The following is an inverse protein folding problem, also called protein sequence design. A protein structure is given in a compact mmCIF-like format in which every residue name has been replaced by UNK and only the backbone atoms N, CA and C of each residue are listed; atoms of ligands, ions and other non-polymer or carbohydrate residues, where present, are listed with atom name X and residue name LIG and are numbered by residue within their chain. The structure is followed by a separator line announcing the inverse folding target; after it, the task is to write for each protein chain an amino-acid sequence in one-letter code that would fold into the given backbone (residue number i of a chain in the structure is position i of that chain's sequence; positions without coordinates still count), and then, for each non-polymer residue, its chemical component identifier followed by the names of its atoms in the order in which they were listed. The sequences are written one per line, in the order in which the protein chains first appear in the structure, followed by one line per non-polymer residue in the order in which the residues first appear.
data_IF_549881758630
#
_entry.id   IF_549881758630
#
_cell.length_a   1.000
_cell.length_b   1.000
_cell.length_c   1.000
_cell.angle_alpha   90.00
_cell.angle_beta   90.00
_cell.angle_gamma   90.00
#
_symmetry.space_group_name_H-M   'P 1'
#
loop_
_entity.id
_entity.type
_entity.pdbx_description
1 polymer ?
#
# COMPACT_ATOMS: atom_id res chain seq x y z
N UNK A 1 -3.02 -10.79 -41.89
CA UNK A 1 -4.51 -11.04 -41.16
C UNK A 1 -5.15 -9.89 -40.32
N UNK A 2 -6.38 -9.37 -40.81
CA UNK A 2 -6.64 -8.06 -39.82
C UNK A 2 -7.12 -8.51 -38.54
N UNK A 3 -6.35 -7.73 -37.60
CA UNK A 3 -7.17 -7.48 -36.44
C UNK A 3 -8.51 -6.75 -36.37
N UNK A 4 -9.44 -6.93 -35.88
CA UNK A 4 -10.46 -5.87 -35.78
C UNK A 4 -10.48 -4.85 -34.78
N UNK A 5 -11.16 -3.74 -35.37
CA UNK A 5 -10.88 -2.51 -34.44
C UNK A 5 -11.98 -2.83 -33.14
N UNK A 6 -11.91 -2.88 -32.04
CA UNK A 6 -12.34 -2.90 -30.78
C UNK A 6 -13.09 -1.72 -30.76
N UNK A 7 -14.59 -1.58 -30.72
CA UNK A 7 -15.21 -0.88 -30.10
C UNK A 7 -15.19 -0.07 -28.68
N UNK A 8 -14.66 1.41 -28.39
CA UNK A 8 -15.15 1.88 -27.00
C UNK A 8 -16.59 2.38 -26.47
N UNK A 9 -17.31 1.21 -25.99
CA UNK A 9 -18.25 1.47 -25.18
C UNK A 9 -17.76 2.78 -24.03
N UNK A 10 -18.35 3.60 -24.36
CA UNK A 10 -17.92 5.45 -23.56
C UNK A 10 -18.97 4.91 -22.10
N UNK A 11 -18.47 4.18 -21.05
CA UNK A 11 -18.56 4.34 -20.03
C UNK A 11 -19.03 6.20 -19.59
N UNK A 12 -19.88 6.53 -19.38
CA UNK A 12 -20.63 7.64 -18.82
C UNK A 12 -19.86 7.57 -17.23
N UNK A 13 -18.78 8.55 -17.19
CA UNK A 13 -18.02 8.91 -16.06
C UNK A 13 -18.90 10.00 -14.97
N UNK A 14 -19.94 9.08 -13.87
CA UNK A 14 -20.35 10.78 -13.40
C UNK A 14 -19.30 10.84 -12.31
N UNK A 15 -18.30 12.04 -12.47
CA UNK A 15 -17.42 12.65 -11.35
C UNK A 15 -18.10 13.65 -11.04
N UNK A 16 -18.52 13.46 -9.62
CA UNK A 16 -19.07 15.29 -8.95
C UNK A 16 -18.14 15.48 -8.22
N UNK A 17 -17.89 16.89 -8.74
CA UNK A 17 -17.37 18.04 -8.19
C UNK A 17 -18.45 19.19 -7.60
N UNK A 18 -18.65 18.98 -6.37
CA UNK A 18 -19.56 20.28 -5.89
C UNK A 18 -18.59 20.88 -5.08
N UNK A 19 -18.65 22.41 -4.81
CA UNK A 19 -18.43 23.20 -4.55
C UNK A 19 -19.74 24.30 -4.43
N UNK A 20 -20.91 23.47 -3.75
CA UNK A 20 -22.23 23.82 -3.36
C UNK A 20 -22.76 23.44 -2.35
N UNK A 21 -23.58 23.89 -1.82
CA UNK A 21 -24.70 23.09 -0.59
C UNK A 21 -25.89 21.67 -0.81
N UNK A 22 -25.83 20.91 -2.06
CA UNK A 22 -26.55 20.07 -1.85
C UNK A 22 -25.86 18.93 -2.68
N UNK A 23 -25.49 17.82 -1.45
CA UNK A 23 -25.20 16.65 -1.59
C UNK A 23 -25.66 15.88 -3.21
N UNK A 24 -24.47 15.30 -3.70
CA UNK A 24 -24.38 14.80 -4.91
C UNK A 24 -24.72 12.90 -4.46
N UNK A 25 -25.13 12.35 -5.41
CA UNK A 25 -25.70 10.93 -5.51
C UNK A 25 -24.61 10.47 -6.10
N UNK A 26 -23.99 9.46 -5.69
CA UNK A 26 -22.69 8.88 -7.03
C UNK A 26 -22.82 7.34 -5.95
N UNK A 27 -23.66 7.03 -7.74
CA UNK A 27 -24.19 5.63 -8.06
C UNK A 27 -22.74 4.47 -9.04
N UNK A 28 -22.80 3.94 -8.25
CA UNK A 28 -21.58 2.64 -8.61
C UNK A 28 -22.43 1.38 -9.16
N UNK A 29 -23.71 1.50 -9.34
CA UNK A 29 -24.18 0.16 -9.78
C UNK A 29 -24.28 -1.01 -8.67
N UNK A 30 -25.69 -1.84 -8.71
CA UNK A 30 -25.80 -2.80 -8.41
C UNK A 30 -26.64 -2.70 -7.48
N UNK A 31 -27.28 -1.14 -6.64
CA UNK A 31 -27.70 -1.00 -5.55
C UNK A 31 -26.78 -0.75 -4.38
N UNK A 32 -25.42 -0.66 -4.99
CA UNK A 32 -24.27 0.60 -4.24
C UNK A 32 -24.03 2.05 -4.46
N UNK A 33 -24.66 2.89 -3.54
CA UNK A 33 -24.63 3.98 -3.72
C UNK A 33 -23.70 4.93 -2.35
N UNK A 34 -23.82 5.82 -2.58
CA UNK A 34 -23.23 7.11 -1.71
C UNK A 34 -24.04 8.50 -1.77
N UNK A 35 -23.97 9.13 -0.69
CA UNK A 35 -24.71 10.81 -1.02
C UNK A 35 -22.91 11.45 -0.42
N UNK A 36 -22.78 12.44 -1.07
CA UNK A 36 -21.47 13.08 -1.21
C UNK A 36 -21.73 14.49 -0.51
N UNK A 37 -21.28 14.84 0.23
CA UNK A 37 -21.73 16.20 0.88
C UNK A 37 -20.29 17.47 1.92
N UNK A 38 -20.15 17.75 1.24
CA UNK A 38 -18.83 18.81 1.92
C UNK A 38 -17.35 17.78 2.25
N UNK A 39 -17.40 17.14 1.27
CA UNK A 39 -16.02 16.49 1.22
C UNK A 39 -16.35 15.04 2.36
N UNK A 40 -17.69 14.31 2.49
CA UNK A 40 -17.48 13.38 3.26
C UNK A 40 -18.99 12.76 3.03
N UNK A 41 -18.89 11.69 2.88
CA UNK A 41 -20.02 10.46 2.90
C UNK A 41 -21.01 10.79 3.46
N UNK A 42 -22.36 10.98 3.51
CA UNK A 42 -23.42 10.99 4.02
C UNK A 42 -24.03 9.76 5.12
N UNK A 43 -23.99 8.91 3.03
CA UNK A 43 -25.15 7.82 3.96
C UNK A 43 -24.08 7.07 2.63
N UNK A 44 -24.40 5.60 2.57
CA UNK A 44 -24.36 4.52 2.05
C UNK A 44 -25.55 3.54 1.53
N UNK A 45 -25.69 2.99 0.82
CA UNK A 45 -26.64 1.73 0.32
C UNK A 45 -25.44 0.42 -0.46
N UNK A 46 -25.85 -0.57 0.40
CA UNK A 46 -25.09 -2.05 -0.32
C UNK A 46 -26.39 -2.49 -1.42
N UNK A 47 -26.72 -3.23 -2.07
CA UNK A 47 -27.59 -3.75 -2.87
C UNK A 47 -29.33 -3.28 -2.59
N UNK A 48 -28.93 -1.62 -2.79
CA UNK A 48 -29.90 -1.53 -2.37
C UNK A 48 -30.98 -0.95 -1.32
N UNK A 49 -29.72 -1.93 0.05
CA UNK A 49 -30.55 -0.93 1.53
C UNK A 49 -29.52 -0.44 1.94
N UNK A 50 -30.10 0.50 2.34
CA UNK A 50 -29.15 1.63 3.38
C UNK A 50 -28.07 0.90 4.28
N UNK A 51 -27.31 1.68 4.67
CA UNK A 51 -26.62 1.12 5.88
C UNK A 51 -26.53 2.16 7.01
N UNK A 52 -27.49 2.02 7.84
CA UNK A 52 -28.17 3.18 8.96
C UNK A 52 -26.33 3.76 10.02
N UNK A 53 -25.94 4.54 9.78
CA UNK A 53 -24.85 5.04 10.58
C UNK A 53 -23.59 4.92 10.10
N UNK A 54 -23.55 4.59 8.86
CA UNK A 54 -22.46 4.44 7.88
C UNK A 54 -22.37 5.85 7.63
N UNK A 55 -20.83 6.13 7.47
CA UNK A 55 -20.60 7.61 7.18
C UNK A 55 -19.39 7.75 6.89
N UNK A 56 -18.61 8.72 6.32
CA UNK A 56 -16.99 8.88 5.79
C UNK A 56 -16.82 10.23 6.29
N UNK A 57 -15.91 10.83 6.91
CA UNK A 57 -15.31 11.71 6.42
C UNK A 57 -13.62 12.28 6.85
N UNK A 58 -13.15 13.17 6.39
CA UNK A 58 -11.89 13.13 6.30
C UNK A 58 -11.32 14.05 7.40
N UNK A 59 -10.18 13.72 8.29
CA UNK A 59 -9.62 14.59 9.58
C UNK A 59 -8.18 14.93 9.29
N UNK A 60 -8.00 16.26 9.68
CA UNK A 60 -6.22 16.23 9.52
C UNK A 60 -5.88 16.35 10.70
N UNK A 61 -4.92 16.06 10.87
CA UNK A 61 -4.09 15.84 12.76
C UNK A 61 -3.05 15.89 12.51
N UNK A 62 -2.14 17.01 13.34
CA UNK A 62 -1.16 17.12 13.41
C UNK A 62 -0.12 15.78 14.39
N UNK A 63 0.63 14.94 13.65
CA UNK A 63 1.08 13.30 14.49
C UNK A 63 1.59 13.68 16.29
N UNK A 64 2.46 14.99 16.05
CA UNK A 64 3.02 15.29 17.47
C UNK A 64 1.82 15.73 18.46
N UNK A 65 0.59 16.40 18.42
CA UNK A 65 0.20 17.31 19.17
C UNK A 65 -1.72 16.13 19.15
N UNK A 66 -1.51 15.31 18.73
CA UNK A 66 -3.07 14.39 18.11
C UNK A 66 -3.63 15.63 17.99
N UNK A 67 -4.03 17.01 17.78
CA UNK A 67 -4.86 18.03 17.64
C UNK A 67 -5.22 18.30 16.03
N UNK A 68 -6.52 18.45 16.27
CA UNK A 68 -6.70 18.89 14.69
C UNK A 68 -6.11 19.81 14.25
N UNK A 69 -5.53 19.22 12.69
CA UNK A 69 -4.54 20.15 12.32
C UNK A 69 -5.01 21.72 11.78
N UNK A 70 -3.62 22.83 11.77
CA UNK A 70 -4.30 24.08 11.51
C UNK A 70 -4.97 24.27 9.71
N UNK A 71 -6.48 24.16 9.32
CA UNK A 71 -6.80 24.86 8.23
C UNK A 71 -6.30 25.75 7.32
N UNK A 72 -5.66 26.63 8.17
CA UNK A 72 -4.64 27.63 6.89
C UNK A 72 -4.06 27.04 6.08
N UNK A 73 -3.09 26.09 7.21
CA UNK A 73 -1.82 25.29 7.06
C UNK A 73 -2.27 24.01 5.94
N UNK A 74 -3.62 23.34 6.01
CA UNK A 74 -3.64 22.06 5.88
C UNK A 74 -4.96 21.94 4.97
N UNK A 75 -5.60 21.52 3.59
CA UNK A 75 -6.61 21.52 2.48
C UNK A 75 -6.49 19.82 2.63
N UNK A 76 -7.85 19.43 2.57
CA UNK A 76 -8.18 18.45 1.65
C UNK A 76 -8.85 19.08 0.62
N UNK A 77 -8.26 17.97 -0.78
CA UNK A 77 -9.14 18.25 -1.94
C UNK A 77 -9.25 16.72 -2.48
N UNK A 78 -10.70 16.59 -2.50
CA UNK A 78 -11.16 14.63 -2.33
C UNK A 78 -12.66 14.89 -3.46
N UNK A 79 -12.54 13.94 -4.24
CA UNK A 79 -13.53 13.64 -5.28
C UNK A 79 -14.22 12.14 -5.01
N UNK A 80 -15.85 11.60 -4.71
CA UNK A 80 -15.77 10.43 -5.04
C UNK A 80 -16.67 10.22 -6.07
N UNK A 81 -16.06 9.04 -6.88
CA UNK A 81 -16.41 8.70 -8.10
C UNK A 81 -16.85 6.73 -8.15
N UNK A 82 -17.93 6.86 -8.88
CA UNK A 82 -18.07 5.39 -9.52
C UNK A 82 -17.02 4.67 -10.38
N UNK A 83 -17.10 3.42 -10.10
CA UNK A 83 -16.29 2.80 -11.35
C UNK A 83 -16.41 1.80 -10.79
N UNK A 84 -16.34 0.61 -11.90
CA UNK A 84 -16.33 -0.67 -11.67
C UNK A 84 -16.85 -1.61 -10.44
N UNK A 85 -18.03 -1.11 -10.33
CA UNK A 85 -18.62 -1.82 -9.35
C UNK A 85 -18.23 -1.10 -7.77
N UNK A 86 -17.43 -0.12 -7.90
CA UNK A 86 -16.88 0.75 -6.46
C UNK A 86 -16.74 2.02 -6.74
N UNK A 87 -16.82 2.68 -4.99
CA UNK A 87 -16.67 3.58 -4.94
C UNK A 87 -15.25 4.19 -4.36
N UNK A 88 -14.75 5.27 -4.99
CA UNK A 88 -13.48 6.11 -5.17
C UNK A 88 -13.44 7.33 -4.31
N UNK A 89 -12.64 7.34 -3.28
CA UNK A 89 -12.13 8.19 -2.82
C UNK A 89 -11.10 8.84 -3.14
N UNK A 90 -10.83 9.58 -4.54
CA UNK A 90 -9.06 10.11 -5.07
C UNK A 90 -9.21 11.64 -4.38
N UNK A 91 -7.77 12.00 -3.81
CA UNK A 91 -7.76 13.03 -3.43
C UNK A 91 -5.76 13.61 -3.13
N UNK A 92 -6.06 15.05 -2.38
CA UNK A 92 -4.73 15.58 -2.81
C UNK A 92 -4.87 16.23 -1.16
N UNK A 93 -3.81 15.92 -0.43
CA UNK A 93 -3.72 16.59 0.72
C UNK A 93 -2.81 17.74 0.56
N UNK A 94 -2.77 19.04 0.44
CA UNK A 94 -1.85 20.34 -0.08
C UNK A 94 -1.71 20.54 1.35
N UNK A 95 -0.43 21.53 1.44
CA UNK A 95 0.17 21.94 2.68
C UNK A 95 0.71 23.35 2.13
N UNK A 96 0.15 24.58 3.17
CA UNK A 96 0.62 25.72 2.45
C UNK A 96 1.95 25.99 2.75
N UNK A 97 2.75 26.96 2.15
CA UNK A 97 4.11 27.35 2.32
C UNK A 97 5.02 26.73 1.47
N UNK A 98 6.35 27.09 2.28
CA UNK A 98 7.38 26.04 1.36
C UNK A 98 8.32 25.30 2.62
N UNK A 99 8.16 25.38 3.96
CA UNK A 99 8.80 24.77 4.74
C UNK A 99 8.24 23.16 5.14
N UNK A 100 9.06 22.28 5.35
CA UNK A 100 9.21 20.66 5.50
C UNK A 100 8.08 20.77 6.43
N UNK A 101 6.94 19.74 6.07
CA UNK A 101 6.16 20.21 7.59
C UNK A 101 5.67 18.21 7.34
N UNK A 102 4.49 17.83 8.52
CA UNK A 102 4.04 17.04 8.36
C UNK A 102 2.42 17.06 8.76
N UNK A 103 1.71 15.88 8.42
CA UNK A 103 0.29 15.91 8.82
C UNK A 103 -0.23 14.38 8.77
N UNK A 104 -1.28 13.52 9.51
CA UNK A 104 -1.84 12.68 9.28
C UNK A 104 -3.57 13.43 8.57
N UNK A 105 -3.71 12.00 7.39
CA UNK A 105 -5.13 12.25 7.18
C UNK A 105 -5.73 10.48 7.77
N UNK A 106 -6.50 11.00 8.51
CA UNK A 106 -7.72 9.93 8.92
C UNK A 106 -8.75 10.21 8.25
N UNK A 107 -8.95 9.00 7.09
CA UNK A 107 -10.54 8.86 6.96
C UNK A 107 -11.33 8.03 7.84
N UNK A 108 -11.86 8.50 8.08
CA UNK A 108 -13.16 8.04 9.46
C UNK A 108 -14.26 7.45 9.13
N UNK A 109 -14.41 6.58 8.81
CA UNK A 109 -15.40 5.37 8.98
C UNK A 109 -16.23 5.23 9.90
N UNK A 110 -17.95 5.38 10.33
CA UNK A 110 -18.70 5.68 11.25
C UNK A 110 -19.52 4.50 11.13
N UNK A 111 -19.87 4.37 12.28
CA UNK A 111 -21.42 3.16 12.07
C UNK A 111 -20.41 1.51 11.93
N UNK A 112 -19.03 1.75 11.97
CA UNK A 112 -18.51 0.28 11.68
C UNK A 112 -17.21 -0.21 12.57
N UNK A 113 -17.05 -1.90 12.06
CA UNK A 113 -15.88 -2.00 13.14
C UNK A 113 -14.86 -3.00 12.09
N UNK A 114 -13.98 -3.14 12.68
CA UNK A 114 -12.85 -4.50 11.57
C UNK A 114 -13.36 -5.36 12.12
N UNK A 115 -13.77 -6.87 11.78
CA UNK A 115 -14.04 -7.92 11.91
C UNK A 115 -13.14 -8.57 12.59
N UNK A 116 -12.22 -8.68 13.10
CA UNK A 116 -10.77 -9.22 13.01
C UNK A 116 -10.81 -10.51 13.75
N UNK A 117 -9.73 -11.69 13.32
CA UNK A 117 -9.73 -13.07 14.01
C UNK A 117 -8.37 -13.37 14.44
N UNK A 118 -8.00 -14.05 15.22
CA UNK A 118 -6.42 -14.84 15.60
C UNK A 118 -5.94 -15.98 14.67
N UNK A 119 -6.81 -15.96 13.34
CA UNK A 119 -6.46 -16.99 12.11
C UNK A 119 -6.42 -18.49 12.53
N UNK A 120 -7.33 -19.04 13.89
CA UNK A 120 -7.91 -20.04 14.24
C UNK A 120 -9.07 -20.76 14.45
N UNK A 121 -10.03 -19.70 15.33
CA UNK A 121 -11.41 -20.06 15.37
C UNK A 121 -12.10 -19.68 14.67
N UNK A 122 -11.93 -17.85 13.78
CA UNK A 122 -12.53 -17.99 12.84
C UNK A 122 -11.78 -17.77 11.92
N UNK A 123 -11.43 -19.09 10.45
CA UNK A 123 -10.46 -18.76 9.49
C UNK A 123 -11.29 -17.87 8.02
N UNK A 124 -12.44 -17.13 8.50
CA UNK A 124 -13.15 -16.90 7.13
C UNK A 124 -12.41 -14.89 7.61
N UNK A 125 -12.22 -14.51 8.76
CA UNK A 125 -11.67 -12.79 9.49
C UNK A 125 -10.67 -12.91 8.90
N UNK A 126 -10.15 -11.48 8.94
CA UNK A 126 -8.66 -11.14 8.83
C UNK A 126 -8.01 -11.36 10.21
N UNK A 127 -6.85 -11.79 10.13
CA UNK A 127 -6.35 -12.09 11.15
C UNK A 127 -5.39 -10.73 11.40
N UNK A 128 -6.09 -10.29 12.90
CA UNK A 128 -5.27 -9.04 13.40
C UNK A 128 -3.94 -9.03 12.92
N UNK A 129 -3.21 -9.87 13.02
CA UNK A 129 -1.29 -9.69 13.16
C UNK A 129 -1.06 -9.19 11.61
N UNK A 130 -2.20 -9.25 10.86
CA UNK A 130 -2.27 -8.85 8.81
C UNK A 130 -2.84 -7.68 9.02
N UNK A 131 -3.35 -6.96 9.57
CA UNK A 131 -4.40 -5.68 9.20
C UNK A 131 -3.27 -4.73 8.78
N UNK A 132 -2.62 -4.26 9.14
CA UNK A 132 -1.40 -3.06 8.63
C UNK A 132 -0.46 -3.76 7.66
N UNK A 133 -0.48 -5.22 7.56
CA UNK A 133 0.47 -6.01 6.24
C UNK A 133 -0.34 -5.99 5.07
N UNK A 134 -1.69 -5.82 5.13
CA UNK A 134 -2.44 -5.91 4.11
C UNK A 134 -2.91 -4.51 3.08
N UNK A 135 -3.40 -4.20 1.89
CA UNK A 135 -3.96 -2.75 1.91
C UNK A 135 -5.49 -2.72 2.18
N UNK A 136 -6.05 -3.94 2.57
CA UNK A 136 -7.16 -3.86 2.34
C UNK A 136 -8.17 -4.56 4.12
N UNK A 137 -8.90 -4.08 4.08
CA UNK A 137 -9.72 -4.48 4.94
C UNK A 137 -11.53 -4.43 4.59
N UNK A 138 -12.10 -5.93 5.52
CA UNK A 138 -13.31 -5.70 5.11
C UNK A 138 -13.90 -4.87 6.64
N UNK A 139 -15.20 -3.73 6.71
CA UNK A 139 -15.47 -3.51 7.70
C UNK A 139 -16.83 -4.26 7.98
N UNK A 140 -17.40 -4.18 9.35
CA UNK A 140 -18.61 -4.98 10.00
C UNK A 140 -19.17 -3.91 10.16
N UNK A 141 -20.71 -3.34 9.70
CA UNK A 141 -21.57 -2.66 9.69
C UNK A 141 -22.43 -2.77 11.72
N UNK A 142 -22.24 -1.68 11.91
CA UNK A 142 -22.69 -1.90 13.85
C UNK A 142 -23.94 -1.97 13.94
N UNK A 143 -24.58 -1.23 12.80
CA UNK A 143 -26.31 -1.79 12.55
C UNK A 143 -27.19 -3.08 12.70
N UNK A 144 -25.88 -3.83 11.75
CA UNK A 144 -26.67 -5.39 11.16
C UNK A 144 -25.39 -6.58 11.88
N UNK A 145 -24.54 -5.98 12.33
CA UNK A 145 -23.16 -6.94 12.50
C UNK A 145 -23.09 -7.58 10.91
N UNK A 146 -23.14 -7.33 10.16
CA UNK A 146 -22.93 -7.47 8.88
C UNK A 146 -21.83 -7.12 8.01
N UNK A 147 -21.05 -7.63 7.25
CA UNK A 147 -19.49 -7.65 6.61
C UNK A 147 -20.16 -7.23 5.19
N UNK A 148 -20.23 -5.69 5.17
CA UNK A 148 -21.29 -5.39 3.55
C UNK A 148 -20.45 -4.69 3.19
N UNK A 149 -19.46 -4.26 3.44
CA UNK A 149 -18.41 -2.80 2.76
C UNK A 149 -16.98 -3.56 2.86
N UNK A 150 -16.20 -3.83 1.63
CA UNK A 150 -14.22 -3.40 1.68
C UNK A 150 -14.17 -2.25 1.66
N UNK A 151 -12.85 -2.28 2.27
CA UNK A 151 -12.15 -0.53 1.60
C UNK A 151 -11.06 -1.46 1.56
N UNK A 152 -9.94 -0.38 0.44
CA UNK A 152 -8.67 -1.21 0.22
C UNK A 152 -8.14 0.40 -0.10
N UNK A 153 -6.43 0.39 -0.38
CA UNK A 153 -5.96 1.24 -0.80
C UNK A 153 -5.88 1.28 -2.31
N UNK A 154 -5.68 2.00 -3.43
CA UNK A 154 -5.26 1.39 -5.25
C UNK A 154 -3.89 0.68 -4.93
N UNK A 155 -4.06 0.03 -5.51
CA UNK A 155 -3.14 -1.68 -6.02
C UNK A 155 -1.90 -0.88 -6.44
N UNK A 156 -1.90 0.26 -7.16
CA UNK A 156 -0.51 0.77 -8.00
C UNK A 156 0.10 2.25 -7.81
N UNK A 157 -1.06 2.35 -6.10
CA UNK A 157 -1.15 3.59 -5.40
C UNK A 157 -0.05 3.73 -3.90
N UNK A 158 1.44 3.65 -4.54
CA UNK A 158 1.85 2.52 -3.14
C UNK A 158 2.04 4.18 -1.98
N UNK A 159 1.22 3.80 -0.98
CA UNK A 159 1.24 4.89 0.29
C UNK A 159 1.49 3.69 1.32
N UNK A 160 1.85 4.64 2.44
CA UNK A 160 1.69 4.11 3.50
C UNK A 160 0.23 4.48 4.27
N UNK A 161 -0.35 3.21 4.85
CA UNK A 161 -1.59 3.37 5.76
C UNK A 161 -1.57 2.57 6.45
N UNK A 162 -2.66 2.91 7.74
CA UNK A 162 -2.70 2.37 8.51
C UNK A 162 -3.89 2.35 9.04
N UNK A 163 -4.66 1.30 9.22
CA UNK A 163 -6.29 0.76 9.80
C UNK A 163 -6.13 0.86 11.23
N UNK A 164 -7.32 1.12 11.74
CA UNK A 164 -7.62 1.29 13.16
C UNK A 164 -8.75 1.38 13.89
N UNK A 165 -9.02 0.40 14.57
CA UNK A 165 -10.07 0.29 15.40
C UNK A 165 -10.78 1.36 16.47
N UNK A 166 -11.90 1.99 16.20
CA UNK A 166 -11.91 2.57 17.66
C UNK A 166 -13.27 2.60 18.26
N UNK A 167 -13.49 1.42 19.28
CA UNK A 167 -14.93 0.64 19.01
C UNK A 167 -15.15 1.81 20.18
N UNK A 168 -15.19 2.17 20.96
CA UNK A 168 -15.63 3.78 21.98
C UNK A 168 -15.94 4.55 21.23
N UNK A 169 -15.82 4.59 20.48
CA UNK A 169 -15.86 5.60 18.93
C UNK A 169 -17.02 5.15 17.94
N UNK A 170 -17.39 4.02 17.88
CA UNK A 170 -18.02 2.87 16.82
C UNK A 170 -17.52 3.64 15.66
N UNK A 171 -16.38 3.28 15.25
CA UNK A 171 -15.77 3.99 14.05
C UNK A 171 -14.38 3.06 13.72
N UNK A 172 -13.84 3.62 12.59
CA UNK A 172 -12.56 2.63 11.99
C UNK A 172 -11.65 3.96 11.42
N UNK A 173 -10.56 4.09 11.63
CA UNK A 173 -9.46 5.19 10.98
C UNK A 173 -8.49 4.02 9.74
N UNK A 174 -8.76 5.00 8.68
CA UNK A 174 -7.69 4.60 7.79
C UNK A 174 -6.80 6.02 7.49
N UNK A 175 -5.25 5.60 8.55
CA UNK A 175 -4.49 7.13 8.24
C UNK A 175 -3.76 6.77 7.49
N UNK A 176 -3.09 8.27 6.68
CA UNK A 176 -2.13 8.33 5.80
C UNK A 176 -1.43 9.25 6.48
N UNK A 177 0.10 8.79 7.25
CA UNK A 177 1.25 10.02 7.71
C UNK A 177 1.75 10.40 6.28
N UNK A 178 1.29 11.89 6.39
CA UNK A 178 2.00 12.53 5.02
C UNK A 178 3.22 13.69 5.76
N UNK A 179 4.38 13.37 4.71
CA UNK A 179 5.12 14.31 4.71
C UNK A 179 5.56 15.48 3.45
N UNK A 180 5.74 16.44 3.60
CA UNK A 180 5.69 17.69 2.46
C UNK A 180 7.19 17.87 2.66
N UNK A 181 7.88 18.13 1.77
CA UNK A 181 8.91 19.06 1.38
C UNK A 181 8.98 20.35 -0.01
N UNK A 182 9.22 21.20 -0.27
CA UNK A 182 9.83 22.04 -1.18
C UNK A 182 10.89 21.05 -1.80
N UNK A 183 11.57 20.00 -1.69
CA UNK A 183 12.57 19.35 -2.42
C UNK A 183 11.61 18.29 -2.92
N UNK A 184 10.53 18.07 -2.63
CA UNK A 184 9.68 16.64 -3.39
C UNK A 184 10.20 17.55 -5.41
N UNK A 185 9.18 16.77 -6.07
CA UNK A 185 9.10 16.40 -7.73
C UNK A 185 8.38 17.55 -7.31
N UNK A 186 8.35 18.60 -9.07
CA UNK A 186 6.97 19.87 -8.59
C UNK A 186 5.89 18.90 -8.87
N UNK A 187 5.76 18.19 -9.02
CA UNK A 187 4.00 17.57 -9.17
C UNK A 187 3.83 17.07 -7.74
N UNK A 188 4.60 16.44 -6.73
CA UNK A 188 4.48 16.18 -5.69
C UNK A 188 4.31 17.10 -4.31
N UNK A 189 5.49 18.52 -5.22
CA UNK A 189 6.03 19.37 -3.70
C UNK A 189 4.58 20.24 -3.17
N UNK A 190 4.82 20.15 -1.57
CA UNK A 190 3.67 20.63 -1.21
C UNK A 190 2.17 19.92 -0.97
N UNK A 191 2.07 18.65 -1.41
CA UNK A 191 0.96 17.90 -2.15
C UNK A 191 1.19 16.23 -1.77
N UNK A 192 0.31 15.97 -0.90
CA UNK A 192 0.48 14.44 -0.76
C UNK A 192 -1.02 13.60 -1.46
N UNK A 193 -1.17 12.77 -3.00
CA UNK A 193 -2.04 12.34 -3.09
C UNK A 193 -2.34 11.21 -2.59
N UNK A 194 -3.67 10.80 -2.20
CA UNK A 194 -4.50 9.58 -1.46
C UNK A 194 -5.35 8.67 -3.05
N UNK A 195 -5.34 7.59 -2.73
CA UNK A 195 -6.62 6.69 -3.09
C UNK A 195 -7.44 5.62 -2.54
N UNK A 196 -8.28 6.10 -2.06
CA UNK A 196 -9.28 4.67 -1.65
C UNK A 196 -10.25 4.49 -2.39
N UNK A 197 -10.69 2.80 -2.20
CA UNK A 197 -11.62 2.07 -2.52
C UNK A 197 -12.47 1.69 -1.51
N UNK A 198 -13.81 1.81 -1.85
CA UNK A 198 -15.13 1.34 -0.56
C UNK A 198 -15.82 0.18 -2.11
N UNK A 199 -15.98 -0.58 -1.55
CA UNK A 199 -17.19 -1.57 -2.06
C UNK A 199 -17.78 -2.90 -1.88
N UNK A 200 -18.76 -3.41 -2.12
CA UNK A 200 -19.70 -3.89 -1.39
C UNK A 200 -18.97 -5.22 -1.50
N UNK A 201 -19.43 -6.16 -0.83
CA UNK A 201 -18.65 -7.45 -0.17
C UNK A 201 -20.06 -8.74 0.24
N UNK A 202 -20.13 -9.73 0.31
CA UNK A 202 -20.55 -10.89 0.37
C UNK A 202 -20.58 -11.05 2.12
N UNK A 203 -21.44 -10.88 2.84
CA UNK A 203 -20.94 -10.90 4.47
C UNK A 203 -20.89 -12.69 4.73
N UNK A 204 -21.32 -13.36 4.02
CA UNK A 204 -21.40 -15.25 4.00
C UNK A 204 -20.00 -15.32 4.28
N UNK A 205 -19.19 -14.72 2.99
CA UNK A 205 -17.40 -15.00 3.13
C UNK A 205 -16.44 -13.69 3.38
N UNK A 206 -17.10 -13.00 4.65
CA UNK A 206 -16.54 -12.26 4.95
C UNK A 206 -15.01 -11.60 4.83
N UNK A 207 -13.47 -11.71 5.23
CA UNK A 207 -12.69 -10.95 4.58
C UNK A 207 -12.20 -11.74 3.47
N UNK A 208 -12.38 -13.02 2.81
CA UNK A 208 -12.56 -13.46 1.64
C UNK A 208 -13.25 -12.88 0.51
N UNK A 209 -14.58 -12.27 0.61
CA UNK A 209 -15.19 -11.36 -0.04
C UNK A 209 -14.71 -10.37 -0.75
N UNK A 210 -13.91 -9.54 0.41
CA UNK A 210 -13.09 -7.95 0.57
C UNK A 210 -12.23 -8.79 -0.40
N UNK A 211 -10.76 -9.69 -0.21
CA UNK A 211 -10.31 -9.75 -0.72
C UNK A 211 -10.57 -10.22 -2.53
N UNK A 212 -11.36 -10.91 -2.87
CA UNK A 212 -11.91 -11.15 -3.73
C UNK A 212 -12.65 -10.02 -4.42
N UNK A 213 -13.15 -8.92 -3.66
CA UNK A 213 -13.47 -7.50 -4.35
C UNK A 213 -12.28 -6.96 -4.77
N UNK A 214 -11.48 -6.84 -4.21
CA UNK A 214 -10.48 -6.21 -4.34
C UNK A 214 -9.59 -6.87 -5.76
N UNK A 215 -8.99 -8.00 -5.84
CA UNK A 215 -8.45 -8.80 -6.95
C UNK A 215 -9.38 -8.49 -8.00
N UNK A 216 -10.89 -8.49 -8.40
CA UNK A 216 -11.79 -8.06 -9.15
C UNK A 216 -11.94 -6.14 -9.85
N UNK A 217 -11.16 -5.03 -8.56
CA UNK A 217 -10.96 -4.37 -8.67
C UNK A 217 -9.41 -3.88 -9.52
N UNK A 218 -8.20 -4.87 -9.51
CA UNK A 218 -7.29 -4.65 -9.81
C UNK A 218 -6.81 -6.05 -10.58
N UNK A 219 -7.49 -6.43 -11.62
CA UNK A 219 -6.89 -7.68 -11.94
C UNK A 219 -5.21 -7.71 -12.54
N UNK A 220 -4.58 -6.63 -13.85
CA UNK A 220 -3.57 -6.38 -13.68
C UNK A 220 -3.16 -6.37 -13.18
N UNK A 221 -3.07 -6.32 -11.57
CA UNK A 221 -1.59 -6.26 -10.59
C UNK A 221 -2.21 -7.94 -9.97
N UNK A 222 -2.74 -8.50 -10.66
CA UNK A 222 -3.22 -10.13 -9.69
C UNK A 222 -3.08 -10.81 -10.96
N UNK A 223 -2.63 -10.80 -11.72
CA UNK A 223 -2.91 -11.76 -13.03
C UNK A 223 -1.32 -12.83 -12.85
N UNK A 224 -1.37 -13.79 -12.93
CA UNK A 224 -0.38 -14.58 -12.88
C UNK A 224 0.39 -14.57 -14.09
N UNK A 225 1.93 -13.91 -13.57
CA UNK A 225 2.88 -13.54 -14.41
C UNK A 225 3.91 -14.87 -14.99
N UNK A 226 3.95 -15.79 -14.36
CA UNK A 226 5.07 -17.23 -14.00
C UNK A 226 4.10 -17.93 -13.93
N UNK A 227 4.12 -19.23 -14.88
CA UNK A 227 3.82 -20.79 -14.83
C UNK A 227 4.57 -21.64 -14.04
N UNK A 228 5.86 -20.77 -13.41
CA UNK A 228 6.47 -22.12 -13.10
C UNK A 228 5.79 -21.79 -11.15
N UNK A 229 6.15 -23.10 -10.63
CA UNK A 229 5.51 -23.41 -9.36
C UNK A 229 6.86 -23.58 -8.86
N UNK A 230 7.50 -23.44 -7.31
CA UNK A 230 8.45 -23.90 -6.38
C UNK A 230 8.88 -23.09 -5.78
N UNK A 231 9.23 -23.15 -4.42
CA UNK A 231 9.84 -22.49 -2.81
C UNK A 231 10.57 -21.01 -4.03
N UNK A 232 10.58 -20.19 -3.46
CA UNK A 232 11.65 -19.12 -3.13
C UNK A 232 13.15 -19.57 -2.47
N UNK A 233 13.94 -19.57 -3.13
CA UNK A 233 15.31 -19.75 -2.49
C UNK A 233 16.03 -18.51 -2.26
N UNK A 234 16.61 -18.06 -0.64
CA UNK A 234 16.83 -17.03 -0.30
C UNK A 234 18.66 -17.25 0.14
N UNK A 235 19.35 -16.09 -0.03
CA UNK A 235 20.67 -15.77 0.34
C UNK A 235 21.42 -16.80 0.41
N UNK A 236 21.60 -18.27 -0.48
CA UNK A 236 22.99 -18.84 -0.09
C UNK A 236 23.41 -19.37 -1.74
N UNK A 237 24.76 -19.85 -1.92
CA UNK A 237 25.20 -20.42 -3.10
C UNK A 237 24.14 -21.18 -4.00
N UNK A 238 24.03 -21.59 -4.83
CA UNK A 238 22.98 -22.40 -5.71
C UNK A 238 23.30 -23.80 -5.77
N UNK A 239 24.98 -24.00 -5.85
CA UNK A 239 25.07 -24.96 -6.01
C UNK A 239 25.27 -26.23 -5.49
N UNK A 240 25.06 -26.21 -4.61
CA UNK A 240 24.89 -27.89 -3.14
C UNK A 240 23.89 -27.40 -2.89
N UNK A 241 22.81 -27.15 -3.00
CA UNK A 241 21.42 -27.07 -2.59
C UNK A 241 20.36 -28.71 -2.51
N UNK A 242 20.56 -29.34 -1.46
CA UNK A 242 19.33 -30.35 -2.13
C UNK A 242 17.98 -30.30 -2.75
N UNK A 243 17.45 -30.96 -3.47
CA UNK A 243 16.04 -31.15 -3.99
C UNK A 243 15.92 -29.27 -4.73
N UNK A 244 17.30 -29.19 -5.97
CA UNK A 244 16.81 -27.86 -6.47
C UNK A 244 15.75 -28.00 -7.50
N UNK A 245 14.73 -29.32 -7.70
CA UNK A 245 13.97 -29.12 -8.00
C UNK A 245 12.55 -28.89 -7.52
N UNK A 246 12.57 -28.37 -6.51
CA UNK A 246 11.90 -27.79 -5.12
C UNK A 246 11.39 -26.48 -5.63
N UNK A 247 12.80 -25.53 -6.05
CA UNK A 247 12.74 -24.22 -5.86
C UNK A 247 12.68 -24.15 -7.48
N UNK A 248 11.67 -22.95 -7.89
CA UNK A 248 11.37 -21.92 -8.97
C UNK A 248 12.04 -20.33 -8.89
N UNK A 249 12.66 -20.19 -8.02
CA UNK A 249 13.21 -19.05 -7.92
C UNK A 249 14.01 -18.55 -6.85
N UNK A 250 15.48 -17.86 -7.21
CA UNK A 250 16.34 -17.53 -6.12
C UNK A 250 16.59 -16.21 -6.05
N UNK A 251 16.92 -15.45 -4.82
CA UNK A 251 17.23 -14.47 -4.83
C UNK A 251 18.49 -14.62 -4.47
N UNK A 252 19.72 -13.87 -5.21
CA UNK A 252 20.88 -13.50 -4.98
C UNK A 252 21.59 -12.86 -5.82
N UNK A 253 23.06 -12.92 -5.95
CA UNK A 253 24.12 -12.17 -7.09
C UNK A 253 24.96 -13.57 -7.53
N UNK A 254 23.83 -14.48 -7.47
CA UNK A 254 25.11 -15.76 -8.32
C UNK A 254 25.27 -15.21 -9.58
N UNK A 255 26.26 -16.28 -10.45
CA UNK A 255 26.45 -16.33 -12.01
C UNK A 255 25.39 -16.80 -12.62
N UNK A 256 24.94 -16.22 -13.24
CA UNK A 256 23.65 -16.50 -14.05
C UNK A 256 23.48 -17.69 -14.49
N UNK A 257 24.91 -18.34 -15.49
CA UNK A 257 25.18 -19.32 -15.70
C UNK A 257 24.36 -20.78 -14.85
N UNK A 258 25.18 -20.43 -13.33
CA UNK A 258 24.85 -21.44 -12.36
C UNK A 258 23.39 -21.94 -11.59
N UNK A 259 22.44 -20.45 -11.72
CA UNK A 259 21.01 -20.70 -11.81
C UNK A 259 20.42 -20.95 -13.03
N UNK A 260 20.67 -20.85 -14.06
CA UNK A 260 20.06 -21.42 -15.42
C UNK A 260 20.23 -22.57 -15.43
N UNK A 261 21.27 -23.53 -15.19
CA UNK A 261 21.70 -24.81 -15.28
C UNK A 261 20.58 -25.70 -14.55
N UNK A 262 20.01 -25.09 -13.20
CA UNK A 262 19.17 -25.88 -12.25
C UNK A 262 17.37 -25.40 -12.69
N UNK A 263 17.57 -24.68 -14.10
CA UNK A 263 15.79 -23.78 -14.29
C UNK A 263 15.38 -23.20 -12.74
N UNK A 264 16.10 -22.63 -12.20
CA UNK A 264 16.06 -21.52 -11.11
C UNK A 264 15.72 -20.12 -12.17
N UNK A 265 14.43 -19.19 -11.55
CA UNK A 265 14.88 -17.49 -12.26
C UNK A 265 15.64 -17.29 -10.77
N UNK A 266 16.28 -16.36 -11.61
CA UNK A 266 17.39 -15.44 -10.94
C UNK A 266 16.98 -13.96 -10.36
N UNK A 267 16.09 -14.03 -9.24
CA UNK A 267 15.89 -12.34 -8.81
C UNK A 267 16.71 -11.48 -7.95
N UNK A 268 17.42 -10.61 -8.56
CA UNK A 268 18.63 -9.96 -7.38
C UNK A 268 17.10 -8.73 -6.40
N UNK A 269 17.60 -9.25 -5.14
CA UNK A 269 16.83 -8.04 -4.25
C UNK A 269 18.19 -7.27 -3.52
N UNK A 270 17.89 -5.40 -3.46
CA UNK A 270 18.40 -5.40 -2.90
C UNK A 270 17.30 -4.41 -1.67
N UNK A 271 17.49 -4.38 -0.64
CA UNK A 271 17.36 -3.56 -0.01
C UNK A 271 17.25 -2.51 0.32
N UNK A 272 16.25 -1.67 -0.35
CA UNK A 272 16.68 -0.38 -0.36
C UNK A 272 16.31 0.59 0.79
N UNK A 273 16.98 1.42 1.85
CA UNK A 273 16.87 1.80 3.45
C UNK A 273 17.02 0.21 4.65
N UNK A 274 18.17 -0.08 4.17
CA UNK A 274 19.00 -1.16 5.02
C UNK A 274 20.53 -1.41 4.60
N UNK A 275 21.03 -0.88 5.75
CA UNK A 275 23.04 -1.08 5.33
C UNK A 275 23.17 -2.27 6.62
N UNK A 276 24.02 -3.16 5.89
CA UNK A 276 24.65 -3.88 6.93
C UNK A 276 25.91 -3.71 7.40
N UNK A 277 25.88 -2.67 8.41
CA UNK A 277 26.99 -2.32 9.10
C UNK A 277 28.01 -3.53 9.74
N UNK A 278 29.17 -3.91 9.09
CA UNK A 278 29.93 -5.11 9.54
C UNK A 278 30.56 -4.47 10.54
N UNK A 279 30.63 -4.62 12.03
CA UNK A 279 31.33 -4.56 13.07
C UNK A 279 32.50 -4.91 13.14
N UNK A 280 33.49 -4.34 12.37
CA UNK A 280 34.95 -4.55 12.60
C UNK A 280 35.54 -4.17 13.95
N UNK A 281 36.10 -5.57 13.68
CA UNK A 281 36.93 -5.59 15.23
C UNK A 281 36.69 -6.48 16.09
N UNK A 282 36.68 -6.21 17.55
CA UNK A 282 35.90 -6.56 18.94
C UNK A 282 34.94 -6.45 18.81
N UNK A 283 33.67 -7.62 19.03
CA UNK A 283 32.71 -7.46 19.09
C UNK A 283 32.18 -6.59 20.15
N UNK A 284 31.25 -5.45 20.86
CA UNK A 284 30.87 -5.16 21.95
C UNK A 284 30.72 -6.25 23.09
N UNK A 285 31.17 -5.95 24.09
CA UNK A 285 31.11 -6.96 25.45
C UNK A 285 30.17 -7.37 26.17
N UNK A 286 28.85 -6.08 25.68
CA UNK A 286 27.79 -5.98 26.71
C UNK A 286 27.23 -4.83 26.22
N UNK A 287 25.87 -4.40 26.19
CA UNK A 287 24.55 -3.49 25.87
C UNK A 287 25.36 -2.35 25.49
N UNK A 288 25.80 -1.51 27.04
CA UNK A 288 26.38 -0.10 26.78
C UNK A 288 27.27 0.42 25.96
N UNK A 289 28.09 -0.60 25.91
CA UNK A 289 29.50 -1.11 24.88
C UNK A 289 28.59 -0.62 23.12
N UNK A 290 27.72 -1.47 22.74
CA UNK A 290 26.97 -1.68 21.93
C UNK A 290 25.95 -0.30 21.32
N UNK A 291 25.22 -0.09 22.78
CA UNK A 291 24.83 1.58 22.38
C UNK A 291 25.31 2.53 21.89
N UNK A 292 26.44 2.68 22.62
CA UNK A 292 27.98 3.49 22.40
C UNK A 292 28.41 3.88 21.12
N UNK A 293 28.80 2.35 20.42
CA UNK A 293 29.22 2.18 19.05
C UNK A 293 28.20 2.68 18.00
N UNK A 294 26.72 2.39 18.37
CA UNK A 294 25.89 2.92 17.68
C UNK A 294 25.84 4.20 17.19
N UNK A 295 25.93 5.15 18.89
CA UNK A 295 25.69 6.61 18.63
C UNK A 295 26.64 6.91 17.74
N UNK A 296 28.17 6.37 17.94
CA UNK A 296 29.22 6.61 17.02
C UNK A 296 28.85 6.98 15.11
N UNK A 297 28.07 5.80 14.85
CA UNK A 297 27.69 5.73 13.49
C UNK A 297 26.48 6.16 13.19
N UNK A 298 25.56 6.83 14.48
CA UNK A 298 24.64 7.83 13.90
C UNK A 298 25.50 9.06 13.79
N UNK A 299 26.20 9.86 14.31
CA UNK A 299 27.35 10.70 14.43
C UNK A 299 27.92 10.68 12.60
N UNK A 300 27.93 9.48 12.15
CA UNK A 300 28.77 9.70 10.94
C UNK A 300 27.88 10.28 9.89
N UNK A 301 28.34 10.95 9.21
CA UNK A 301 27.69 12.01 7.87
C UNK A 301 26.80 11.09 7.07
N UNK A 302 25.79 10.84 6.92
CA UNK A 302 24.58 10.45 5.61
C UNK A 302 24.63 10.77 5.04
N UNK A 303 25.18 10.24 4.05
CA UNK A 303 25.16 10.46 2.43
C UNK A 303 23.74 11.34 2.27
N UNK A 304 24.52 12.64 1.62
CA UNK A 304 23.74 13.82 0.67
C UNK A 304 23.07 13.88 -0.23
N UNK A 305 23.10 12.35 -1.11
CA UNK A 305 22.54 12.77 -2.14
C UNK A 305 22.31 11.11 -2.47
N UNK A 306 21.74 10.45 -3.53
CA UNK A 306 21.47 9.24 -4.09
C UNK A 306 22.13 9.19 -5.55
N UNK A 307 22.52 8.26 -5.76
CA UNK A 307 22.35 8.14 -7.63
C UNK A 307 21.97 6.52 -7.56
N UNK A 308 21.42 6.21 -8.54
CA UNK A 308 20.74 5.25 -8.86
C UNK A 308 22.30 4.38 -9.28
N UNK A 309 23.27 3.79 -9.01
CA UNK A 309 24.46 3.15 -9.74
C UNK A 309 23.91 2.33 -10.58
N UNK A 310 23.24 2.24 -11.89
CA UNK A 310 23.21 1.08 -12.63
C UNK A 310 21.64 0.31 -12.53
N UNK A 311 21.65 0.41 -13.38
CA UNK A 311 20.02 -0.24 -13.84
C UNK A 311 19.03 0.19 -14.84
N UNK A 312 19.13 -0.82 -16.20
CA UNK A 312 17.86 -0.08 -16.87
C UNK A 312 16.56 -1.31 -16.72
N UNK A 313 15.61 -0.97 -17.01
CA UNK A 313 14.02 -2.04 -16.71
C UNK A 313 14.97 -2.42 -18.65
N UNK A 314 15.11 -4.34 -18.41
CA UNK A 314 15.12 -4.74 -20.05
C UNK A 314 13.91 -4.68 -20.33
N UNK A 315 13.71 -4.12 -21.81
CA UNK A 315 11.89 -3.71 -22.26
C UNK A 315 12.17 -5.30 -22.87
N UNK A 316 12.87 -5.74 -23.23
CA UNK A 316 12.91 -7.40 -23.71
C UNK A 316 12.08 -8.22 -23.03
N UNK A 317 12.16 -8.13 -21.61
CA UNK A 317 12.15 -9.19 -20.71
C UNK A 317 10.99 -8.88 -19.56
N UNK A 318 10.04 -7.67 -20.22
CA UNK A 318 9.16 -7.43 -19.68
C UNK A 318 8.06 -8.50 -19.88
N UNK A 319 7.40 -9.50 -19.36
CA UNK A 319 6.55 -10.36 -18.62
C UNK A 319 7.05 -11.86 -19.23
N UNK A 320 8.19 -12.28 -19.25
CA UNK A 320 8.88 -13.07 -20.07
C UNK A 320 8.44 -14.45 -18.73
N UNK A 321 9.03 -13.54 -17.51
CA UNK A 321 9.15 -14.51 -16.08
C UNK A 321 10.54 -15.50 -16.04
N UNK A 322 11.64 -15.05 -17.18
CA UNK A 322 12.75 -16.06 -17.15
C UNK A 322 14.02 -14.85 -16.71
N UNK A 323 13.65 -13.81 -16.74
CA UNK A 323 14.29 -12.63 -16.12
C UNK A 323 13.76 -11.91 -15.50
N UNK A 324 14.24 -10.60 -14.62
CA UNK A 324 13.97 -9.65 -13.91
C UNK A 324 15.31 -9.31 -13.80
N UNK A 325 15.58 -7.88 -14.39
CA UNK A 325 17.05 -7.12 -14.27
C UNK A 325 17.91 -7.99 -14.43
N UNK A 326 19.20 -7.50 -15.49
CA UNK A 326 20.61 -7.34 -14.98
C UNK A 326 20.89 -5.98 -14.78
N UNK A 327 21.13 -6.20 -13.22
CA UNK A 327 22.42 -4.95 -13.03
C UNK A 327 23.72 -5.14 -13.83
N UNK A 328 24.10 -4.28 -14.54
CA UNK A 328 25.46 -4.06 -15.26
C UNK A 328 26.33 -3.18 -13.98
N UNK A 329 27.28 -3.77 -13.44
CA UNK A 329 28.09 -2.85 -12.29
C UNK A 329 28.88 -2.38 -13.80
N UNK A 330 28.65 -1.22 -13.88
CA UNK A 330 29.96 0.01 -14.94
C UNK A 330 30.86 0.31 -13.90
N UNK A 331 30.63 0.78 -12.83
CA UNK A 331 31.46 1.56 -12.02
C UNK A 331 31.78 0.46 -10.53
N UNK A 332 32.32 0.25 -10.30
CA UNK A 332 32.93 -0.14 -8.58
C UNK A 332 33.16 0.96 -7.58
N UNK A 333 31.77 1.58 -7.06
CA UNK A 333 31.51 2.37 -5.79
C UNK A 333 30.41 1.79 -5.09
N UNK A 334 30.89 1.22 -4.11
CA UNK A 334 29.11 0.83 -3.27
C UNK A 334 28.63 1.81 -2.35
N UNK A 335 27.69 2.46 -2.42
CA UNK A 335 26.98 2.85 -1.29
C UNK A 335 25.49 2.52 -1.60
N UNK A 336 24.94 1.96 -0.35
CA UNK A 336 23.94 1.06 0.31
C UNK A 336 22.90 2.65 1.24
N UNK A 337 21.63 2.44 1.45
CA UNK A 337 20.84 3.38 2.28
C UNK A 337 20.22 2.51 3.46
N UNK A 338 19.92 3.26 4.36
CA UNK A 338 19.67 2.91 5.43
C UNK A 338 17.99 2.88 6.09
N UNK A 339 17.74 1.88 6.94
CA UNK A 339 17.30 1.23 8.07
C UNK A 339 18.10 0.32 8.49
N UNK A 340 18.37 -0.03 10.47
CA UNK A 340 19.02 -0.97 11.02
C UNK A 340 18.53 -1.59 11.74
N UNK A 341 18.37 -3.21 11.54
CA UNK A 341 18.06 -4.14 12.07
C UNK A 341 19.19 -4.93 12.92
N UNK A 342 19.39 -5.37 13.92
CA UNK A 342 20.19 -6.62 14.37
C UNK A 342 19.58 -7.59 14.07
N UNK A 343 20.77 -8.57 13.86
CA UNK A 343 20.21 -9.90 13.76
C UNK A 343 20.89 -10.60 15.19
N UNK A 344 20.55 -10.59 16.24
CA UNK A 344 21.35 -11.66 17.06
C UNK A 344 22.42 -12.40 16.48
#
# INVERSE_FOLDING_TARGET
MMRAKAWFFSILVSAALCSGVQGATVDAGNGFRATWEGQAIRSLSVRGKPLPGVAASFQLVDPRTKASADPAKFRVEAKLAARNGALWLDGVVVAAGTEDTVVDLNLRMEGVTLPLGDGVENPLLLPARLLNKLPIASLRTLATGSDDLGIGLHADRLCVAEFRALPEEKAVTLRFPFGFSRHARPEMRMRAPFSVVLYPTDPRWHFRSALAGYYRLFPDHFQRRTDRHGGWFFANETKNIPNPQHYAFHEGEGAVEEDHDRNMGMYPYNETGSETIQLTGTLPANYEEAIRRMEELERQQTPAAWDIIGGALDEQVKRSGRYCFRGSITEAKGGNGFARQFVL
#
